data_IF_650169357789
#
_entry.id   IF_650169357789
#
_cell.length_a   1.000
_cell.length_b   1.000
_cell.length_c   1.000
_cell.angle_alpha   90.00
_cell.angle_beta   90.00
_cell.angle_gamma   90.00
#
_symmetry.space_group_name_H-M   'P 1'
#
loop_
_entity.id
_entity.type
_entity.pdbx_description
1 polymer ?
#
# COMPACT_ATOMS: atom_id res chain seq x y z
N UNK A 1 12.41 21.50 -10.12
CA UNK A 1 11.39 19.99 -9.74
C UNK A 1 11.80 20.12 -8.21
N UNK A 2 11.01 20.40 -7.35
CA UNK A 2 11.09 20.01 -5.67
C UNK A 2 10.44 18.77 -5.64
N UNK A 3 11.91 18.23 -4.56
CA UNK A 3 11.34 16.66 -3.71
C UNK A 3 10.54 16.65 -2.96
N UNK A 4 9.50 16.53 -2.06
CA UNK A 4 9.02 16.07 -0.80
C UNK A 4 9.12 14.76 -0.49
N UNK A 5 9.85 14.79 0.44
CA UNK A 5 10.40 13.56 1.48
C UNK A 5 9.28 13.11 2.61
N UNK A 6 8.34 12.67 2.60
CA UNK A 6 7.73 12.28 3.46
C UNK A 6 7.96 10.84 4.13
N UNK A 7 8.10 11.22 5.50
CA UNK A 7 8.89 9.84 6.32
C UNK A 7 7.55 9.56 7.21
N UNK A 8 6.71 8.06 7.43
CA UNK A 8 5.80 7.38 8.31
C UNK A 8 6.61 7.21 9.31
N UNK A 9 6.05 7.32 10.72
CA UNK A 9 6.72 6.77 11.79
C UNK A 9 5.44 6.28 12.79
N UNK A 10 5.75 5.51 13.48
CA UNK A 10 4.67 5.32 14.96
C UNK A 10 4.75 6.20 16.06
N UNK A 11 3.86 6.84 16.22
CA UNK A 11 3.87 7.82 17.91
C UNK A 11 3.81 7.23 19.07
N UNK A 12 4.56 7.03 19.75
CA UNK A 12 5.13 6.28 21.13
C UNK A 12 3.77 6.24 22.05
N UNK A 13 2.89 7.04 21.54
CA UNK A 13 1.52 7.28 22.69
C UNK A 13 0.21 7.45 21.97
N UNK A 14 -1.22 7.22 22.30
CA UNK A 14 -1.94 7.68 21.63
C UNK A 14 -2.16 9.23 21.93
N UNK A 15 -2.90 9.80 20.88
CA UNK A 15 -2.93 11.16 20.78
C UNK A 15 -4.54 11.37 20.13
N UNK A 16 -4.94 12.58 20.54
CA UNK A 16 -6.10 13.13 20.16
C UNK A 16 -5.64 14.32 19.08
N UNK A 17 -6.09 14.37 17.85
CA UNK A 17 -5.67 14.50 17.02
C UNK A 17 -6.16 16.67 16.61
N UNK A 18 -6.24 17.21 17.79
CA UNK A 18 -6.60 18.77 17.92
C UNK A 18 -5.19 19.27 18.22
N UNK A 19 -5.24 19.69 17.20
CA UNK A 19 -3.93 21.01 16.59
C UNK A 19 -2.72 20.31 17.36
N UNK A 20 -2.46 19.30 17.92
CA UNK A 20 -1.23 19.07 18.28
C UNK A 20 0.50 18.98 17.15
N UNK A 21 1.56 19.75 17.36
CA UNK A 21 2.33 19.46 16.78
C UNK A 21 3.25 18.10 17.38
N UNK A 22 3.95 18.27 16.25
CA UNK A 22 4.17 16.59 16.92
C UNK A 22 6.01 17.01 16.61
N UNK A 23 6.76 16.62 16.80
CA UNK A 23 8.35 16.89 17.09
C UNK A 23 8.84 15.00 16.73
N UNK A 24 9.79 15.29 16.04
CA UNK A 24 10.48 13.85 15.69
C UNK A 24 10.79 13.05 16.92
N UNK A 25 10.86 13.20 17.67
CA UNK A 25 11.17 12.88 19.40
C UNK A 25 10.10 12.50 19.76
N UNK A 26 8.36 12.47 19.25
CA UNK A 26 7.54 11.97 19.94
C UNK A 26 7.72 10.36 18.83
N UNK A 27 7.68 10.31 17.93
CA UNK A 27 7.83 9.23 16.72
C UNK A 27 8.77 7.82 17.71
N UNK A 28 8.35 7.09 17.67
CA UNK A 28 9.33 5.96 18.16
C UNK A 28 9.58 5.61 17.31
N UNK A 29 11.52 5.30 18.11
CA UNK A 29 12.91 5.57 16.78
C UNK A 29 12.54 3.89 16.44
N UNK A 30 12.97 3.70 14.70
CA UNK A 30 12.85 2.49 14.12
C UNK A 30 13.71 2.00 14.96
N UNK A 31 13.14 1.02 15.44
CA UNK A 31 13.69 -0.35 16.00
C UNK A 31 14.53 -1.16 14.90
N UNK A 32 15.82 -1.13 14.52
CA UNK A 32 16.08 -1.63 13.58
C UNK A 32 15.71 -3.36 13.29
N UNK A 33 14.68 -3.98 14.06
CA UNK A 33 14.63 -5.11 13.40
C UNK A 33 13.32 -4.94 12.64
N UNK A 34 13.96 -4.85 11.29
CA UNK A 34 13.14 -4.98 10.00
C UNK A 34 12.15 -6.12 10.38
N UNK A 35 10.87 -5.75 10.89
CA UNK A 35 10.10 -6.47 10.50
C UNK A 35 9.60 -7.42 9.22
N UNK A 36 10.77 -8.35 8.78
CA UNK A 36 10.77 -9.36 7.46
C UNK A 36 9.48 -10.31 7.95
N UNK A 37 8.24 -9.57 7.27
CA UNK A 37 7.56 -10.72 7.28
C UNK A 37 7.82 -11.94 6.79
N UNK A 38 7.47 -13.13 7.39
CA UNK A 38 8.04 -14.98 7.44
C UNK A 38 7.61 -15.45 6.22
N UNK A 39 6.89 -14.51 5.43
CA UNK A 39 6.42 -14.61 3.19
C UNK A 39 7.62 -14.49 2.54
N UNK A 40 8.42 -15.14 2.30
CA UNK A 40 9.39 -15.03 1.62
C UNK A 40 8.63 -14.69 0.03
N UNK A 41 8.97 -12.96 0.01
CA UNK A 41 8.52 -12.27 -1.31
C UNK A 41 9.98 -12.43 -1.80
N UNK A 42 9.85 -13.10 -3.05
CA UNK A 42 11.02 -13.08 -3.96
C UNK A 42 10.49 -11.47 -4.60
N UNK A 43 11.53 -10.50 -4.28
CA UNK A 43 10.89 -9.14 -4.63
C UNK A 43 12.30 -8.68 -5.66
N UNK A 44 13.29 -9.33 -5.52
CA UNK A 44 14.92 -8.73 -6.09
C UNK A 44 14.52 -8.62 -7.74
N UNK A 45 13.88 -9.52 -8.21
CA UNK A 45 13.68 -9.36 -9.76
C UNK A 45 12.86 -8.59 -10.14
N UNK A 46 12.67 -7.99 -9.50
CA UNK A 46 10.82 -7.34 -10.19
C UNK A 46 10.69 -6.08 -9.54
N UNK A 47 11.17 -5.46 -8.74
CA UNK A 47 11.14 -3.94 -8.20
C UNK A 47 11.97 -3.22 -8.68
N UNK A 48 11.58 -2.04 -10.23
CA UNK A 48 12.47 -1.03 -10.15
C UNK A 48 11.57 0.24 -9.16
N UNK A 49 12.77 0.75 -8.81
CA UNK A 49 12.58 2.11 -7.67
C UNK A 49 12.40 3.49 -8.93
N UNK A 50 13.09 2.94 -9.92
CA UNK A 50 13.26 4.34 -11.07
C UNK A 50 12.19 4.61 -11.91
N UNK A 51 12.31 5.90 -11.03
CA UNK A 51 11.07 6.89 -11.52
C UNK A 51 11.57 7.08 -12.77
N UNK A 52 10.41 6.10 -14.07
CA UNK A 52 10.34 6.05 -15.52
C UNK A 52 10.08 7.84 -15.81
N UNK A 53 10.80 8.49 -16.60
CA UNK A 53 10.36 10.03 -16.98
C UNK A 53 9.28 9.66 -17.92
N UNK A 54 8.99 8.84 -18.28
CA UNK A 54 7.61 8.19 -18.98
C UNK A 54 6.83 7.09 -18.58
N UNK A 55 5.34 7.74 -17.32
CA UNK A 55 4.54 6.80 -16.89
C UNK A 55 4.44 5.34 -17.94
N UNK A 56 4.30 4.33 -18.00
CA UNK A 56 3.77 3.26 -18.27
C UNK A 56 2.36 3.83 -18.58
N UNK A 57 2.51 3.53 -20.65
CA UNK A 57 1.18 4.01 -21.34
C UNK A 57 -0.29 3.11 -20.13
N UNK A 58 0.31 1.98 -19.74
CA UNK A 58 -0.86 0.91 -18.64
C UNK A 58 -0.68 0.86 -17.17
N UNK A 59 -0.90 1.28 -16.39
CA UNK A 59 -0.64 1.23 -14.63
C UNK A 59 -1.53 0.50 -14.10
N UNK A 60 -1.40 -0.58 -12.94
CA UNK A 60 -1.78 -1.24 -12.49
C UNK A 60 -2.47 -0.90 -11.12
N UNK A 61 -3.25 -0.62 -10.11
CA UNK A 61 -3.37 -0.21 -8.91
C UNK A 61 -3.91 -0.73 -8.04
N UNK A 62 -3.59 -1.39 -7.05
CA UNK A 62 -4.09 -2.30 -5.91
C UNK A 62 -4.61 -1.25 -4.72
N UNK A 63 -5.66 -1.74 -3.88
CA UNK A 63 -5.69 -1.64 -2.27
C UNK A 63 -6.65 -2.71 -1.84
N UNK A 64 -6.09 -2.59 -0.51
CA UNK A 64 -6.68 -3.73 0.62
C UNK A 64 -7.58 -2.17 1.41
N UNK A 65 -8.68 -2.62 2.20
CA UNK A 65 -9.52 -1.43 2.56
C UNK A 65 -10.25 -2.42 3.88
N UNK A 66 -9.78 -1.94 4.93
CA UNK A 66 -11.26 -2.35 5.78
C UNK A 66 -11.99 -1.14 6.78
N UNK A 67 -13.21 -1.86 7.26
CA UNK A 67 -13.94 -0.80 7.55
C UNK A 67 -14.60 -1.56 8.79
N UNK A 68 -15.30 -0.94 9.66
CA UNK A 68 -15.91 -2.12 10.83
C UNK A 68 -16.74 -2.83 10.71
N UNK A 69 -15.92 -4.25 10.53
CA UNK A 69 -16.90 -5.39 10.15
C UNK A 69 -16.86 -5.44 8.96
N UNK A 70 -15.89 -5.14 7.82
CA UNK A 70 -15.95 -5.14 6.46
C UNK A 70 -14.85 -5.16 6.25
N UNK A 71 -14.20 -6.20 5.28
CA UNK A 71 -12.73 -5.96 4.71
C UNK A 71 -12.98 -6.63 3.17
N UNK A 72 -12.66 -5.49 2.48
CA UNK A 72 -12.38 -5.84 0.72
C UNK A 72 -11.19 -5.25 0.17
N UNK A 73 -11.09 -5.76 -0.88
CA UNK A 73 -10.25 -5.36 -1.90
C UNK A 73 -10.38 -4.89 -3.31
N UNK A 74 -9.51 -4.60 -3.88
CA UNK A 74 -9.41 -4.02 -5.59
C UNK A 74 -8.49 -3.88 -6.21
N UNK A 75 -8.31 -3.92 -7.54
CA UNK A 75 -7.24 -3.07 -8.34
C UNK A 75 -8.30 -2.94 -9.52
N UNK A 76 -7.49 -2.00 -9.62
CA UNK A 76 -7.60 -0.93 -11.43
C UNK A 76 -6.40 -0.96 -12.23
N UNK A 77 -6.97 -1.34 -13.28
CA UNK A 77 -6.09 -0.95 -14.36
C UNK A 77 -6.38 0.51 -15.29
N UNK A 78 -5.28 1.21 -15.44
CA UNK A 78 -5.49 2.61 -16.06
C UNK A 78 -4.61 3.35 -17.01
N UNK A 79 -5.24 2.85 -17.85
CA UNK A 79 -3.93 3.31 -19.15
C UNK A 79 -4.60 5.18 -20.04
N UNK A 80 -3.78 5.51 -19.85
CA UNK A 80 -3.45 7.14 -20.39
C UNK A 80 -4.62 8.14 -19.65
N UNK A 81 -4.59 7.35 -18.15
CA UNK A 81 -5.58 8.35 -17.60
C UNK A 81 -6.90 7.85 -17.23
N UNK A 82 -7.21 7.16 -18.15
CA UNK A 82 -8.67 6.16 -18.29
C UNK A 82 -8.62 5.10 -17.59
N UNK A 83 -9.31 4.21 -16.67
CA UNK A 83 -9.40 3.39 -15.81
C UNK A 83 -10.27 2.30 -16.98
N UNK A 84 -9.70 1.28 -17.32
CA UNK A 84 -10.23 0.75 -18.63
C UNK A 84 -10.64 -0.53 -18.07
N UNK A 85 -10.31 -1.63 -16.90
CA UNK A 85 -10.93 -2.30 -15.82
C UNK A 85 -10.54 -2.21 -14.31
N UNK A 86 -11.34 -3.13 -13.87
CA UNK A 86 -11.58 -2.90 -12.11
C UNK A 86 -11.88 -4.55 -11.81
N UNK A 87 -11.59 -4.69 -10.97
CA UNK A 87 -11.69 -5.70 -10.60
C UNK A 87 -12.25 -5.60 -8.63
N UNK A 88 -13.03 -5.76 -7.89
CA UNK A 88 -13.34 -5.76 -6.69
C UNK A 88 -13.62 -7.00 -5.95
N UNK A 89 -13.16 -7.44 -4.48
CA UNK A 89 -13.99 -8.51 -4.08
C UNK A 89 -14.31 -7.94 -2.50
N UNK A 90 -15.36 -8.49 -1.70
CA UNK A 90 -15.79 -8.60 -0.60
C UNK A 90 -14.90 -9.71 0.22
N UNK A 91 -14.17 -9.25 1.54
CA UNK A 91 -13.69 -10.43 2.03
C UNK A 91 -14.19 -10.56 3.41
N UNK A 92 -13.64 -11.72 3.92
CA UNK A 92 -14.60 -11.83 5.25
C UNK A 92 -13.78 -10.75 6.30
N UNK A 93 -14.76 -10.24 7.04
CA UNK A 93 -14.46 -9.20 8.70
C UNK A 93 -13.33 -9.68 8.73
N UNK A 94 -12.89 -10.67 9.19
CA UNK A 94 -12.04 -11.67 9.87
C UNK A 94 -10.49 -11.03 9.19
N UNK A 95 -10.55 -10.84 8.05
CA UNK A 95 -9.55 -10.86 7.32
C UNK A 95 -8.97 -9.37 7.24
N UNK A 96 -7.48 -9.35 6.86
CA UNK A 96 -6.49 -7.65 7.84
C UNK A 96 -6.39 -7.33 6.40
N UNK A 97 -6.40 -5.85 6.53
CA UNK A 97 -6.32 -5.14 5.36
C UNK A 97 -4.73 -5.99 4.04
N UNK A 98 -3.69 -6.26 5.13
CA UNK A 98 -2.58 -7.07 4.33
C UNK A 98 -3.34 -8.14 3.79
N UNK A 99 -4.19 -9.25 4.09
CA UNK A 99 -4.67 -10.04 3.39
C UNK A 99 -5.35 -10.10 2.07
N UNK A 100 -6.25 -8.42 2.45
CA UNK A 100 -7.10 -8.02 1.14
C UNK A 100 -6.00 -7.44 0.26
N UNK A 101 -5.17 -6.40 0.45
CA UNK A 101 -3.62 -6.18 -0.56
C UNK A 101 -3.11 -7.40 -1.32
N UNK A 102 -2.73 -8.25 -0.32
CA UNK A 102 -2.31 -9.45 -0.72
C UNK A 102 -3.35 -10.43 -1.94
N UNK A 103 -4.38 -9.88 -1.65
CA UNK A 103 -5.10 -10.70 -2.78
C UNK A 103 -5.32 -9.73 -3.76
N UNK A 104 -5.55 -8.52 -3.93
CA UNK A 104 -5.70 -7.46 -4.62
C UNK A 104 -4.38 -7.58 -5.81
N UNK A 105 -2.99 -7.98 -4.89
CA UNK A 105 -1.61 -7.88 -6.06
C UNK A 105 -1.61 -9.39 -7.04
N UNK A 106 -2.49 -10.20 -5.98
CA UNK A 106 -2.41 -12.04 -6.89
C UNK A 106 -3.70 -11.92 -7.80
N UNK A 107 -4.38 -10.77 -8.25
CA UNK A 107 -5.29 -10.93 -8.82
C UNK A 107 -5.26 -9.89 -10.17
N UNK A 108 -4.41 -8.87 -9.61
CA UNK A 108 -3.65 -8.06 -10.50
C UNK A 108 -2.98 -8.68 -11.53
N UNK A 109 -2.15 -9.79 -10.88
CA UNK A 109 -1.01 -10.52 -11.56
C UNK A 109 -1.82 -11.17 -12.70
N UNK A 110 -2.81 -11.92 -11.84
CA UNK A 110 -3.34 -13.37 -13.04
C UNK A 110 -4.29 -12.19 -14.28
N UNK A 111 -4.74 -11.00 -14.22
CA UNK A 111 -5.26 -10.49 -15.04
C UNK A 111 -4.27 -9.99 -16.32
N UNK A 112 -3.14 -9.96 -16.16
CA UNK A 112 -2.26 -9.50 -17.14
C UNK A 112 -1.04 -10.48 -17.39
N UNK A 113 -1.44 -11.85 -16.85
CA UNK A 113 -0.78 -13.30 -17.07
C UNK A 113 -0.88 -14.07 -17.97
#
# INVERSE_FOLDING_TARGET
METILVRVGRLRRDCNWEGSSFLYQDFQQPNPLLIIHSDNFDLDDRFSILSDPYPPAEAIYTDGSHLEGETGCAFCVIQNKLQIYHWTAKLSPQNTVFQAEKLAIKEAINCVS
#
